data_IF_524010641628
#
_entry.id   IF_524010641628
#
_cell.length_a   1.000
_cell.length_b   1.000
_cell.length_c   1.000
_cell.angle_alpha   90.00
_cell.angle_beta   90.00
_cell.angle_gamma   90.00
#
_symmetry.space_group_name_H-M   'P 1'
#
loop_
_entity.id
_entity.type
_entity.pdbx_description
1 polymer ?
#
# COMPACT_ATOMS: atom_id res chain seq x y z
N UNK A 1 -13.77 -32.95 -72.31
CA UNK A 1 -13.56 -33.29 -70.70
C UNK A 1 -12.43 -32.23 -69.85
N UNK A 2 -13.31 -31.51 -68.82
CA UNK A 2 -12.46 -30.16 -68.44
C UNK A 2 -12.25 -31.57 -67.24
N UNK A 3 -11.02 -30.95 -66.70
CA UNK A 3 -10.40 -31.26 -65.27
C UNK A 3 -10.57 -30.44 -64.54
N UNK A 4 -11.51 -30.51 -63.39
CA UNK A 4 -11.63 -29.99 -62.46
C UNK A 4 -10.22 -29.54 -61.31
N UNK A 5 -9.78 -29.11 -61.39
CA UNK A 5 -8.71 -28.71 -60.31
C UNK A 5 -9.19 -28.62 -58.88
N UNK A 6 -8.64 -29.15 -57.82
CA UNK A 6 -8.89 -29.59 -56.39
C UNK A 6 -8.44 -27.66 -56.13
N UNK A 7 -9.24 -27.03 -55.32
CA UNK A 7 -8.60 -25.68 -54.57
C UNK A 7 -7.80 -26.29 -53.76
N UNK A 8 -6.87 -25.38 -53.02
CA UNK A 8 -5.69 -25.96 -52.53
C UNK A 8 -6.16 -26.25 -51.01
N UNK A 9 -6.21 -27.41 -50.25
CA UNK A 9 -6.78 -27.42 -48.75
C UNK A 9 -5.30 -26.26 -48.07
N UNK A 10 -4.88 -25.52 -48.19
CA UNK A 10 -4.22 -24.83 -47.47
C UNK A 10 -4.90 -23.46 -47.07
N UNK A 11 -5.89 -23.24 -47.55
CA UNK A 11 -7.21 -22.11 -47.15
C UNK A 11 -7.83 -22.95 -45.96
N UNK A 12 -8.37 -24.18 -45.59
CA UNK A 12 -9.34 -24.44 -44.41
C UNK A 12 -7.90 -24.65 -43.08
N UNK A 13 -6.86 -25.52 -43.39
CA UNK A 13 -5.87 -25.61 -42.91
C UNK A 13 -5.51 -24.19 -41.65
N UNK A 14 -5.26 -23.16 -42.56
CA UNK A 14 -5.51 -21.65 -41.63
C UNK A 14 -6.59 -20.98 -41.16
N UNK A 15 -7.75 -21.46 -41.43
CA UNK A 15 -9.05 -21.21 -40.90
C UNK A 15 -9.26 -21.96 -39.91
N UNK A 16 -8.83 -23.09 -39.81
CA UNK A 16 -9.32 -24.33 -38.48
C UNK A 16 -7.51 -23.91 -37.35
N UNK A 17 -6.49 -24.09 -37.81
CA UNK A 17 -5.71 -23.50 -36.70
C UNK A 17 -5.80 -21.86 -36.42
N UNK A 18 -6.62 -21.13 -36.91
CA UNK A 18 -7.02 -19.73 -36.19
C UNK A 18 -7.98 -19.95 -35.17
N UNK A 19 -8.99 -20.95 -35.80
CA UNK A 19 -10.60 -21.16 -34.89
C UNK A 19 -9.78 -21.72 -33.67
N UNK A 20 -8.94 -22.96 -33.57
CA UNK A 20 -8.10 -23.57 -32.35
C UNK A 20 -7.49 -22.60 -31.54
N UNK A 21 -6.59 -21.18 -32.00
CA UNK A 21 -5.91 -20.47 -31.06
C UNK A 21 -7.00 -19.73 -30.45
N UNK A 22 -8.41 -19.20 -31.20
CA UNK A 22 -9.07 -18.66 -30.84
C UNK A 22 -9.52 -19.28 -30.01
N UNK A 23 -9.70 -20.07 -29.80
CA UNK A 23 -10.63 -21.28 -28.63
C UNK A 23 -9.90 -21.41 -27.56
N UNK A 24 -8.36 -21.85 -27.27
CA UNK A 24 -7.65 -21.88 -26.64
C UNK A 24 -7.51 -20.25 -25.90
N UNK A 25 -7.50 -19.56 -26.37
CA UNK A 25 -7.60 -18.25 -26.09
C UNK A 25 -8.96 -17.85 -24.85
N UNK A 26 -10.00 -17.95 -25.69
CA UNK A 26 -11.04 -17.93 -25.19
C UNK A 26 -11.03 -18.75 -23.83
N UNK A 27 -10.95 -20.52 -23.98
CA UNK A 27 -10.98 -20.54 -22.99
C UNK A 27 -9.98 -20.31 -21.27
N UNK A 28 -8.98 -20.01 -21.84
CA UNK A 28 -7.45 -19.51 -20.94
C UNK A 28 -7.98 -18.26 -20.43
N UNK A 29 -8.74 -17.29 -21.29
CA UNK A 29 -9.34 -16.34 -20.70
C UNK A 29 -10.85 -16.36 -19.60
N UNK A 30 -11.54 -17.40 -20.10
CA UNK A 30 -12.45 -17.95 -19.16
C UNK A 30 -11.79 -18.75 -17.76
N UNK A 31 -11.19 -19.41 -17.87
CA UNK A 31 -10.10 -19.76 -17.02
C UNK A 31 -9.44 -18.76 -16.22
N UNK A 32 -9.17 -17.60 -16.41
CA UNK A 32 -8.45 -16.40 -15.50
C UNK A 32 -9.85 -15.84 -15.23
N UNK A 33 -10.80 -16.00 -15.52
CA UNK A 33 -11.79 -14.67 -15.46
C UNK A 33 -12.60 -15.76 -14.18
N UNK A 34 -12.89 -17.26 -14.08
CA UNK A 34 -12.87 -17.91 -13.08
C UNK A 34 -12.78 -18.20 -11.89
N UNK A 35 -10.77 -18.02 -12.46
CA UNK A 35 -9.74 -17.88 -11.09
C UNK A 35 -9.69 -16.69 -10.26
N UNK A 36 -9.86 -15.58 -10.95
CA UNK A 36 -10.31 -14.13 -10.54
C UNK A 36 -11.34 -13.91 -9.72
N UNK A 37 -12.30 -15.00 -10.30
CA UNK A 37 -13.31 -14.58 -9.38
C UNK A 37 -13.50 -15.41 -7.84
N UNK A 38 -12.88 -16.29 -7.86
CA UNK A 38 -12.70 -17.32 -6.78
C UNK A 38 -12.94 -16.20 -4.99
N UNK A 39 -13.32 -16.41 -4.30
CA UNK A 39 -13.33 -15.58 -2.92
C UNK A 39 -12.05 -15.76 -2.18
N UNK A 40 -11.86 -14.75 -1.70
CA UNK A 40 -10.56 -14.14 -1.41
C UNK A 40 -10.67 -14.94 0.05
N UNK A 41 -9.13 -15.31 0.83
CA UNK A 41 -9.48 -15.67 1.83
C UNK A 41 -7.93 -15.07 3.04
N UNK A 42 -7.88 -14.19 3.05
CA UNK A 42 -7.06 -13.15 4.37
C UNK A 42 -6.60 -13.88 5.51
N UNK A 43 -5.22 -14.39 5.74
CA UNK A 43 -5.07 -14.68 7.21
C UNK A 43 -5.54 -14.06 8.12
N UNK A 44 -6.10 -14.40 9.14
CA UNK A 44 -6.29 -13.53 10.89
C UNK A 44 -5.11 -13.04 10.84
N UNK A 45 -5.63 -11.71 11.71
CA UNK A 45 -4.80 -10.67 12.21
C UNK A 45 -5.33 -10.02 13.25
N UNK A 46 -4.59 -9.42 14.46
CA UNK A 46 -4.91 -9.20 15.65
C UNK A 46 -5.31 -7.68 14.71
N UNK A 47 -6.88 -7.59 16.20
CA UNK A 47 -7.65 -6.01 15.46
C UNK A 47 -6.72 -5.16 16.31
N UNK A 48 -6.74 -3.69 15.26
CA UNK A 48 -6.08 -2.40 15.74
C UNK A 48 -6.00 -1.89 17.02
N UNK A 49 -7.34 -2.27 17.54
CA UNK A 49 -7.77 -1.84 19.04
C UNK A 49 -7.02 -2.42 20.15
N UNK A 50 -6.29 -3.39 19.91
CA UNK A 50 -5.55 -3.92 20.48
C UNK A 50 -3.72 -3.81 20.32
N UNK A 51 -3.44 -2.94 19.40
CA UNK A 51 -2.35 -2.27 19.43
C UNK A 51 -1.65 -1.48 20.40
N UNK A 52 -0.03 -1.72 20.64
CA UNK A 52 0.49 -0.70 21.95
C UNK A 52 0.22 0.68 21.73
N UNK A 53 -0.30 1.21 22.92
CA UNK A 53 -0.40 2.42 22.90
C UNK A 53 0.69 3.06 23.56
N UNK A 54 1.54 2.59 24.00
CA UNK A 54 2.91 2.85 24.03
C UNK A 54 4.09 1.80 23.40
N UNK A 55 4.99 2.82 22.70
CA UNK A 55 6.11 2.44 21.86
C UNK A 55 7.12 2.96 22.21
N UNK A 56 8.13 2.13 23.45
CA UNK A 56 9.37 2.83 23.43
C UNK A 56 9.62 3.99 23.98
N UNK A 57 8.69 4.54 24.62
CA UNK A 57 9.03 6.08 25.05
C UNK A 57 8.00 7.27 24.71
N UNK A 58 7.50 6.33 23.10
CA UNK A 58 6.41 6.97 22.76
C UNK A 58 5.07 6.43 23.49
N UNK A 59 4.45 7.72 23.88
CA UNK A 59 2.56 7.40 24.61
C UNK A 59 1.59 8.02 23.36
N UNK A 60 0.86 6.76 23.40
CA UNK A 60 0.16 7.29 21.75
C UNK A 60 -1.41 7.15 22.50
N UNK A 61 -2.06 7.98 21.95
CA UNK A 61 -4.02 8.87 21.66
C UNK A 61 -4.62 8.21 20.49
N UNK A 62 -5.07 7.89 20.70
CA UNK A 62 -6.54 7.59 19.66
C UNK A 62 -6.98 8.75 19.46
N UNK A 63 -6.91 9.11 17.58
CA UNK A 63 -7.73 10.63 17.62
C UNK A 63 -9.35 9.83 17.49
N UNK A 64 -10.04 11.09 17.37
CA UNK A 64 -11.21 10.82 17.26
C UNK A 64 -11.64 9.77 15.61
N UNK A 65 -12.72 9.28 15.15
CA UNK A 65 -12.91 8.50 14.58
C UNK A 65 -13.43 9.36 12.98
N UNK A 66 -12.57 9.52 11.80
CA UNK A 66 -12.73 9.95 10.62
C UNK A 66 -14.16 9.90 10.25
N UNK A 67 -14.72 11.07 9.87
CA UNK A 67 -15.68 11.37 8.99
C UNK A 67 -16.01 10.20 8.15
N UNK A 68 -17.20 9.60 7.72
CA UNK A 68 -17.80 9.02 7.17
C UNK A 68 -18.13 8.85 5.58
N UNK A 69 -17.82 10.09 5.13
CA UNK A 69 -17.52 10.83 3.95
C UNK A 69 -16.03 10.10 3.62
N UNK A 70 -15.00 10.62 4.83
CA UNK A 70 -13.47 10.06 4.56
C UNK A 70 -13.58 9.01 4.42
N UNK A 71 -14.25 8.15 5.14
CA UNK A 71 -14.00 6.67 5.25
C UNK A 71 -14.77 6.37 3.96
N UNK A 72 -16.01 6.74 3.51
CA UNK A 72 -16.52 6.08 2.33
C UNK A 72 -15.55 6.56 0.84
N UNK A 73 -14.79 7.42 1.32
CA UNK A 73 -13.72 7.79 -0.10
C UNK A 73 -12.50 6.80 0.28
N UNK A 74 -11.79 6.70 1.19
CA UNK A 74 -10.91 6.01 1.21
C UNK A 74 -11.34 4.29 0.89
N UNK A 75 -12.35 3.90 1.15
CA UNK A 75 -12.73 2.37 0.45
C UNK A 75 -12.01 1.53 1.69
N UNK A 76 -11.46 1.86 3.03
CA UNK A 76 -10.66 0.98 3.59
C UNK A 76 -11.70 0.31 4.90
N UNK A 77 -11.08 -1.01 5.13
CA UNK A 77 -11.85 -1.77 5.80
C UNK A 77 -11.97 -1.80 7.73
N UNK A 78 -10.43 -1.62 7.50
CA UNK A 78 -10.12 -1.01 8.71
C UNK A 78 -8.73 -0.38 9.00
N UNK A 79 -8.94 0.46 9.69
CA UNK A 79 -8.44 1.62 10.52
C UNK A 79 -7.69 1.99 11.65
N UNK A 80 -6.24 2.10 11.55
CA UNK A 80 -6.16 2.76 13.01
C UNK A 80 -5.51 4.65 12.84
N UNK A 81 -5.82 5.48 13.40
CA UNK A 81 -5.33 6.67 13.28
C UNK A 81 -4.82 7.25 15.04
N UNK A 82 -3.93 7.34 15.48
CA UNK A 82 -3.49 8.21 16.41
C UNK A 82 -2.24 8.83 16.16
N UNK A 83 -2.03 9.89 17.21
CA UNK A 83 -1.49 11.14 17.60
C UNK A 83 -0.61 10.11 19.07
N UNK A 84 0.76 10.07 18.57
CA UNK A 84 2.40 9.71 19.60
C UNK A 84 2.89 10.85 20.13
N UNK A 85 3.45 11.29 20.93
CA UNK A 85 4.08 11.99 21.62
C UNK A 85 4.98 11.29 22.41
N UNK A 86 6.14 11.82 22.93
CA UNK A 86 7.90 11.87 23.86
C UNK A 86 7.93 12.99 24.63
N UNK A 87 8.29 12.46 25.43
CA UNK A 87 8.73 13.81 26.72
C UNK A 87 9.59 14.65 26.35
N UNK A 88 10.37 14.83 25.26
CA UNK A 88 11.40 16.04 24.65
C UNK A 88 10.47 16.81 23.42
N UNK A 89 9.24 16.74 23.70
CA UNK A 89 7.94 17.27 22.62
C UNK A 89 7.70 16.73 21.41
N UNK A 90 8.63 15.56 20.90
CA UNK A 90 8.73 14.59 19.89
C UNK A 90 7.01 14.61 19.72
N UNK A 91 6.69 14.68 18.37
CA UNK A 91 5.30 14.10 17.85
C UNK A 91 5.23 13.53 16.69
N UNK A 92 4.65 12.01 16.50
CA UNK A 92 3.96 11.62 15.44
C UNK A 92 2.54 11.34 15.11
N UNK A 93 2.14 11.17 14.04
CA UNK A 93 1.32 11.32 13.41
C UNK A 93 1.00 9.57 12.70
N UNK A 94 0.49 8.76 13.45
CA UNK A 94 0.52 7.24 13.25
C UNK A 94 -0.95 6.70 11.85
N UNK A 95 -1.09 6.42 10.87
CA UNK A 95 -2.53 6.30 10.52
C UNK A 95 -2.04 4.72 9.23
N UNK A 96 -2.53 3.70 9.87
CA UNK A 96 -2.67 2.29 9.56
C UNK A 96 -4.01 1.83 8.51
N UNK A 97 -3.96 2.05 7.46
CA UNK A 97 -5.52 1.64 6.72
C UNK A 97 -5.13 0.26 6.03
N UNK A 98 -6.16 -0.53 6.70
CA UNK A 98 -6.37 -1.90 5.72
C UNK A 98 -7.27 -2.21 5.32
N UNK A 99 -7.32 -2.93 4.46
CA UNK A 99 -7.97 -3.51 2.78
C UNK A 99 -7.74 -5.16 2.62
N UNK A 100 -9.17 -5.87 3.01
CA UNK A 100 -9.15 -6.97 3.19
C UNK A 100 -9.38 -7.61 1.38
N UNK A 101 -9.64 -6.91 0.77
CA UNK A 101 -9.96 -6.82 -0.98
C UNK A 101 -9.62 -5.35 -1.33
N UNK A 102 -8.80 -5.45 -2.59
CA UNK A 102 -8.43 -4.39 -3.51
C UNK A 102 -9.11 -4.58 -5.10
N UNK A 103 -10.51 -5.83 -5.23
CA UNK A 103 -11.20 -6.26 -5.92
C UNK A 103 -12.16 -5.13 -6.11
N UNK A 104 -12.55 -5.00 -7.36
CA UNK A 104 -13.78 -4.33 -7.64
C UNK A 104 -13.79 -2.78 -7.41
N UNK A 105 -12.19 -2.60 -7.25
CA UNK A 105 -12.10 -0.35 -7.14
C UNK A 105 -11.97 -0.05 -6.09
N UNK A 106 -11.55 -0.96 -4.89
CA UNK A 106 -11.17 -0.27 -3.84
C UNK A 106 -9.72 -0.92 -3.32
N UNK A 107 -8.95 0.46 -4.35
CA UNK A 107 -7.76 0.70 -4.41
C UNK A 107 -7.17 1.45 -3.37
N UNK A 108 -6.37 1.08 -2.66
CA UNK A 108 -5.01 2.18 -1.84
C UNK A 108 -5.02 3.30 -2.16
N UNK A 109 -5.61 4.41 -2.05
CA UNK A 109 -5.32 5.60 -2.64
C UNK A 109 -3.94 6.25 -1.86
N UNK A 110 -3.38 6.66 -3.09
CA UNK A 110 -1.30 7.43 -2.45
C UNK A 110 -2.29 8.58 -1.90
N UNK A 111 -0.90 8.39 -0.65
CA UNK A 111 -0.99 9.89 0.26
C UNK A 111 -0.83 11.36 -0.49
N UNK A 112 0.16 10.51 -2.10
CA UNK A 112 0.76 11.51 -2.92
C UNK A 112 -1.02 12.82 -3.77
N UNK A 113 -1.92 11.37 -3.67
CA UNK A 113 -3.30 12.10 -4.11
C UNK A 113 -3.95 13.20 -3.13
N UNK A 114 -3.96 12.67 -2.11
CA UNK A 114 -5.11 12.77 -1.34
C UNK A 114 -4.62 13.99 -0.27
N UNK A 115 -3.27 14.18 -0.22
CA UNK A 115 -2.75 15.79 0.60
C UNK A 115 -2.96 16.56 -0.40
N UNK A 116 -2.71 16.70 -1.51
CA UNK A 116 -3.22 18.36 -2.17
C UNK A 116 -4.75 18.41 -2.36
N UNK A 117 -5.33 17.04 -2.29
CA UNK A 117 -7.09 17.23 -2.46
C UNK A 117 -7.48 18.01 -0.80
N UNK A 118 -6.61 17.67 -0.07
CA UNK A 118 -6.70 18.40 1.89
C UNK A 118 -6.37 20.08 1.53
N UNK A 119 -5.49 20.22 0.70
CA UNK A 119 -4.81 21.84 0.85
C UNK A 119 -3.65 21.94 0.97
N UNK A 120 -2.60 20.48 1.02
CA UNK A 120 -1.20 20.57 1.24
C UNK A 120 -0.57 20.38 0.08
N UNK A 121 0.26 21.64 -0.23
CA UNK A 121 1.19 21.55 -1.17
C UNK A 121 2.74 20.59 -0.90
N UNK A 122 2.91 19.92 -1.95
CA UNK A 122 4.02 19.09 -2.41
C UNK A 122 5.46 20.27 -2.61
N UNK A 123 5.80 19.82 -1.37
CA UNK A 123 7.48 20.81 -1.78
C UNK A 123 8.61 19.56 -1.73
N UNK A 124 8.90 19.07 -1.28
CA UNK A 124 10.06 17.60 -1.81
C UNK A 124 9.11 16.12 -2.21
N UNK A 125 9.27 15.49 -2.96
CA UNK A 125 9.26 13.78 -2.70
C UNK A 125 11.30 13.28 -3.08
N UNK A 126 10.61 11.86 -2.57
CA UNK A 126 12.18 11.02 -2.35
C UNK A 126 11.65 9.65 -2.15
N UNK A 127 13.04 8.34 -1.61
CA UNK A 127 12.33 7.46 -1.28
C UNK A 127 13.64 8.16 0.61
N UNK A 128 13.27 7.55 1.04
CA UNK A 128 13.96 7.21 2.75
C UNK A 128 14.17 5.60 3.14
N UNK A 129 15.59 5.32 3.25
CA UNK A 129 16.31 3.86 3.51
C UNK A 129 16.27 4.32 5.21
N UNK A 130 15.30 3.27 5.83
CA UNK A 130 14.87 3.31 7.65
C UNK A 130 15.71 1.88 7.85
N UNK A 131 16.92 1.68 8.63
CA UNK A 131 17.49 0.55 9.61
C UNK A 131 16.64 -0.03 10.53
N UNK A 132 16.44 -1.47 10.10
CA UNK A 132 15.60 -2.07 11.24
C UNK A 132 16.53 -3.33 11.57
N UNK A 133 16.45 -2.85 13.27
CA UNK A 133 17.37 -3.74 14.20
C UNK A 133 16.04 -5.08 14.28
N UNK A 134 15.57 -5.54 13.92
CA UNK A 134 14.68 -6.79 14.52
C UNK A 134 14.96 -7.93 14.04
N UNK A 135 15.27 -9.10 15.23
CA UNK A 135 15.21 -10.52 14.16
C UNK A 135 13.49 -11.35 14.02
N UNK A 136 14.43 -11.96 12.76
CA UNK A 136 13.27 -11.88 11.75
C UNK A 136 12.54 -11.27 10.46
N UNK A 137 13.14 -10.01 10.23
CA UNK A 137 12.58 -8.57 9.80
C UNK A 137 13.70 -8.23 8.74
N UNK A 138 13.26 -7.57 7.77
CA UNK A 138 14.34 -6.64 6.85
C UNK A 138 14.77 -6.10 7.70
N UNK A 139 16.44 -6.32 7.27
CA UNK A 139 17.58 -4.88 8.13
C UNK A 139 16.86 -3.97 7.27
N UNK A 140 16.46 -3.33 6.22
CA UNK A 140 16.29 -2.41 6.33
C UNK A 140 14.55 -2.16 5.32
N UNK A 141 13.94 -0.97 6.25
CA UNK A 141 12.97 -0.90 4.46
C UNK A 141 13.25 0.61 3.55
N UNK A 142 12.88 0.80 2.57
CA UNK A 142 12.43 1.84 1.88
C UNK A 142 11.32 2.52 2.01
N UNK A 143 10.90 3.62 2.05
CA UNK A 143 9.66 4.10 2.13
C UNK A 143 9.90 5.32 1.43
N UNK A 144 8.59 6.17 1.10
CA UNK A 144 8.13 7.44 0.62
C UNK A 144 8.56 8.27 1.48
N UNK A 145 9.38 9.53 0.84
CA UNK A 145 9.48 10.66 2.17
C UNK A 145 8.89 11.62 1.08
N UNK A 146 8.11 12.30 1.64
CA UNK A 146 7.29 13.26 1.32
C UNK A 146 6.94 14.74 2.20
N UNK A 147 7.55 15.74 1.65
CA UNK A 147 7.84 17.03 2.93
C UNK A 147 6.76 17.59 2.12
N UNK A 148 5.54 18.46 2.90
CA UNK A 148 3.72 19.28 2.62
C UNK A 148 4.22 20.21 3.47
N UNK A 149 3.65 21.58 2.48
CA UNK A 149 3.44 22.56 3.28
C UNK A 149 1.32 23.14 3.07
N UNK A 150 0.94 23.76 4.25
CA UNK A 150 0.11 24.21 4.29
C UNK A 150 -0.17 25.69 4.77
N UNK A 151 0.52 26.49 4.21
CA UNK A 151 0.62 27.60 5.15
C UNK A 151 1.74 28.07 5.33
N UNK A 152 1.55 28.01 6.93
CA UNK A 152 3.27 28.02 7.45
C UNK A 152 3.88 27.05 8.05
N UNK A 153 2.12 25.77 8.29
CA UNK A 153 2.76 24.41 8.59
C UNK A 153 3.42 23.54 7.84
N UNK A 154 4.44 22.93 8.01
CA UNK A 154 5.36 21.97 7.29
C UNK A 154 4.73 20.49 7.88
N UNK A 155 4.83 19.35 7.21
CA UNK A 155 4.86 18.22 7.74
C UNK A 155 6.37 17.27 6.64
N UNK A 156 6.90 16.64 8.05
CA UNK A 156 7.26 15.32 6.77
C UNK A 156 6.29 14.32 6.92
N UNK A 157 5.98 13.33 5.76
CA UNK A 157 5.42 12.67 5.61
C UNK A 157 6.27 11.20 5.37
N UNK A 158 6.44 10.25 5.92
CA UNK A 158 6.79 8.48 5.67
C UNK A 158 5.74 7.84 5.14
N UNK A 159 5.83 7.06 4.47
CA UNK A 159 4.54 6.15 4.10
C UNK A 159 4.95 4.60 3.00
N UNK A 160 4.34 3.95 3.45
CA UNK A 160 4.50 2.82 1.94
C UNK A 160 3.25 1.68 2.34
N UNK A 161 3.58 1.10 0.93
CA UNK A 161 2.48 0.01 1.30
C UNK A 161 3.20 -1.53 1.70
N UNK A 162 2.36 -2.13 2.63
CA UNK A 162 2.86 -3.67 2.71
C UNK A 162 1.26 -4.31 2.39
N UNK A 163 2.34 -5.73 2.22
CA UNK A 163 1.38 -6.45 1.72
C UNK A 163 2.22 -8.25 1.78
N UNK A 164 1.50 -8.89 1.93
CA UNK A 164 2.09 -9.72 2.44
C UNK A 164 3.49 -9.94 2.37
N UNK A 165 3.73 -10.12 3.45
CA UNK A 165 5.02 -9.36 4.62
C UNK A 165 6.08 -8.55 3.78
N UNK A 166 5.77 -7.52 2.47
CA UNK A 166 6.59 -6.93 1.56
C UNK A 166 6.27 -5.53 2.04
N UNK A 167 7.34 -4.73 2.22
CA UNK A 167 7.34 -3.13 2.38
C UNK A 167 7.72 -2.42 0.98
N UNK A 168 6.86 -1.71 0.07
CA UNK A 168 6.40 -1.34 -0.77
C UNK A 168 6.68 -0.04 -0.99
N UNK A 169 7.49 0.69 -1.28
CA UNK A 169 7.46 1.98 -1.23
C UNK A 169 6.67 2.79 -2.96
N UNK A 170 7.58 2.21 -4.11
CA UNK A 170 6.52 2.59 -5.02
C UNK A 170 5.47 2.23 -5.67
N UNK A 171 4.71 2.98 -5.77
CA UNK A 171 3.04 2.77 -6.17
C UNK A 171 3.32 2.05 -7.65
N UNK A 172 3.87 2.18 -8.07
CA UNK A 172 3.66 0.78 -9.92
C UNK A 172 4.30 -0.59 -9.38
N UNK A 173 4.85 -0.70 -8.25
CA UNK A 173 5.51 -1.80 -7.92
C UNK A 173 4.69 -2.44 -6.78
N UNK A 174 3.84 -1.60 -6.38
CA UNK A 174 2.42 -2.06 -5.36
C UNK A 174 1.71 -2.27 -6.48
N UNK A 175 1.59 -1.98 -7.62
CA UNK A 175 0.20 -2.39 -8.39
C UNK A 175 0.50 -3.68 -9.26
N UNK A 176 1.75 -3.94 -9.15
CA UNK A 176 2.43 -4.84 -10.06
C UNK A 176 2.33 -5.98 -8.62
N UNK A 177 2.35 -6.31 -7.55
CA UNK A 177 2.86 -7.05 -6.62
C UNK A 177 1.50 -7.53 -6.46
N UNK A 178 0.35 -6.09 -6.26
CA UNK A 178 -1.67 -6.67 -6.37
C UNK A 178 -1.90 -7.59 -7.42
N UNK A 179 -1.22 -7.59 -8.89
CA UNK A 179 -1.70 -7.94 -10.23
C UNK A 179 -1.24 -9.92 -9.81
N UNK A 180 0.13 -10.06 -9.21
CA UNK A 180 0.82 -11.27 -9.42
C UNK A 180 0.28 -11.90 -7.87
N UNK A 181 0.04 -11.04 -7.30
CA UNK A 181 -0.90 -11.87 -5.96
C UNK A 181 -2.19 -12.49 -6.01
N UNK A 182 -2.82 -11.78 -6.73
CA UNK A 182 -4.44 -11.96 -7.14
C UNK A 182 -5.03 -13.24 -8.01
N UNK A 183 -3.09 -13.32 -8.45
CA UNK A 183 -3.22 -14.33 -9.58
C UNK A 183 -2.41 -15.85 -8.96
N UNK A 184 -1.69 -15.04 -8.15
CA UNK A 184 -1.12 -16.30 -7.75
C UNK A 184 -1.24 -17.07 -6.29
N UNK A 185 -1.51 -16.15 -5.52
CA UNK A 185 -2.18 -16.11 -4.29
C UNK A 185 -3.76 -16.22 -4.13
N UNK A 186 -4.29 -15.82 -4.96
CA UNK A 186 -5.87 -15.38 -4.68
C UNK A 186 -5.81 -14.62 -3.31
N UNK A 187 -5.35 -13.22 -3.38
CA UNK A 187 -4.93 -12.22 -2.60
C UNK A 187 -4.50 -10.97 -2.94
N UNK A 188 -5.54 -10.16 -2.57
CA UNK A 188 -5.60 -8.50 -2.37
C UNK A 188 -5.03 -7.50 -1.80
N UNK A 189 -5.16 -8.41 -0.05
CA UNK A 189 -4.87 -7.63 0.66
C UNK A 189 -3.66 -6.91 0.88
N UNK A 190 -4.31 -5.88 1.73
CA UNK A 190 -2.42 -4.79 1.58
C UNK A 190 -3.01 -3.65 2.82
N UNK A 191 -2.15 -3.08 3.06
CA UNK A 191 -2.55 -1.94 4.04
C UNK A 191 -1.30 -0.56 3.44
N UNK A 192 -1.67 0.48 3.53
CA UNK A 192 -1.55 1.91 3.63
C UNK A 192 -0.65 2.06 5.18
N UNK A 193 0.47 2.32 5.43
CA UNK A 193 0.82 2.53 6.79
C UNK A 193 1.68 4.07 6.35
N UNK A 194 1.21 5.20 6.80
CA UNK A 194 1.68 6.28 7.23
C UNK A 194 2.06 7.12 8.35
N UNK A 195 3.28 7.73 8.51
CA UNK A 195 3.92 8.29 9.34
C UNK A 195 4.16 9.99 9.20
N UNK A 196 3.35 10.75 10.20
CA UNK A 196 3.75 12.06 9.96
C UNK A 196 4.50 12.84 11.27
N UNK A 197 5.19 13.82 10.73
CA UNK A 197 5.87 14.45 12.05
C UNK A 197 6.18 15.99 11.81
N UNK A 198 5.65 16.61 12.27
CA UNK A 198 5.90 18.37 12.15
C UNK A 198 6.85 18.80 11.88
N UNK A 199 6.73 19.69 11.24
CA UNK A 199 8.69 20.37 10.90
C UNK A 199 8.75 21.92 11.80
N UNK A 200 9.21 21.99 12.72
CA UNK A 200 9.05 22.87 13.62
C UNK A 200 9.67 24.07 12.99
N UNK A 201 9.19 24.81 11.85
CA UNK A 201 10.05 26.01 11.34
C UNK A 201 11.07 26.71 11.94
N UNK A 202 10.72 27.42 13.27
CA UNK A 202 11.83 28.07 14.68
C UNK A 202 12.82 27.26 15.08
N UNK A 203 13.16 26.05 14.53
CA UNK A 203 14.07 25.36 14.73
C UNK A 203 15.35 25.43 13.53
N UNK A 204 16.37 25.54 13.90
CA UNK A 204 17.92 25.27 13.43
C UNK A 204 17.73 23.62 12.53
N UNK A 205 18.03 23.36 11.49
CA UNK A 205 18.14 21.69 11.25
C UNK A 205 16.50 21.49 11.23
N UNK A 206 15.24 21.93 11.22
CA UNK A 206 13.78 21.38 11.49
C UNK A 206 13.40 20.16 10.18
N UNK A 207 14.01 20.16 9.40
CA UNK A 207 13.78 18.48 8.78
C UNK A 207 14.43 17.81 9.09
N UNK A 208 15.84 17.86 9.11
CA UNK A 208 17.23 16.94 9.60
C UNK A 208 16.43 16.17 11.16
N UNK A 209 15.96 17.50 11.86
CA UNK A 209 15.21 16.66 13.33
C UNK A 209 14.40 16.19 13.02
N UNK A 210 13.00 16.65 12.37
CA UNK A 210 11.80 15.71 12.00
C UNK A 210 11.99 14.64 11.32
N UNK A 211 13.12 14.02 10.16
CA UNK A 211 13.95 13.46 9.65
C UNK A 211 14.05 12.03 10.89
N UNK A 212 15.16 12.83 11.59
CA UNK A 212 15.55 11.55 13.29
C UNK A 212 14.50 11.12 13.75
N UNK A 213 13.66 12.56 14.03
CA UNK A 213 12.35 11.81 14.67
C UNK A 213 11.38 10.64 14.08
N UNK A 214 11.03 11.00 12.37
CA UNK A 214 10.34 9.70 12.16
C UNK A 214 11.01 8.67 12.12
N UNK A 215 12.51 8.66 12.04
CA UNK A 215 13.47 7.31 11.44
C UNK A 215 13.32 6.58 13.03
N UNK A 216 12.95 7.45 14.33
CA UNK A 216 13.38 6.65 15.44
C UNK A 216 11.97 6.05 15.50
N UNK A 217 10.61 6.58 15.42
CA UNK A 217 9.45 6.44 15.62
C UNK A 217 9.64 5.11 14.52
N UNK A 218 9.83 5.02 13.32
CA UNK A 218 9.29 3.79 12.26
C UNK A 218 10.02 2.58 13.01
N UNK A 219 11.22 2.93 13.28
CA UNK A 219 12.42 1.72 14.09
C UNK A 219 11.21 0.98 14.98
N UNK A 220 10.57 1.72 16.10
CA UNK A 220 9.69 1.32 17.35
C UNK A 220 8.76 0.92 16.77
N UNK A 221 8.21 1.51 15.45
CA UNK A 221 6.46 0.63 14.84
C UNK A 221 6.69 -1.03 14.30
N UNK A 222 7.60 -0.55 13.46
CA UNK A 222 7.53 -1.45 12.11
C UNK A 222 7.95 -3.22 12.90
N UNK A 223 8.78 -3.22 13.98
CA UNK A 223 8.46 -4.67 14.13
C UNK A 223 7.26 -5.44 14.75
N UNK A 224 5.97 -4.31 15.11
CA UNK A 224 5.06 -4.76 15.75
C UNK A 224 3.87 -4.82 14.51
N UNK A 225 3.94 -4.11 13.43
CA UNK A 225 2.94 -3.79 12.25
C UNK A 225 2.58 -5.80 11.99
N UNK A 226 3.80 -7.10 11.76
CA UNK A 226 3.39 -8.10 11.59
C UNK A 226 2.23 -8.96 12.10
N UNK A 227 1.85 -8.40 13.55
CA UNK A 227 0.78 -9.39 14.23
C UNK A 227 -0.20 -8.76 13.33
N UNK A 228 -0.26 -7.73 13.06
CA UNK A 228 -1.67 -6.89 12.67
C UNK A 228 -1.75 -6.35 11.04
N UNK A 229 -0.91 -7.03 10.39
CA UNK A 229 -1.02 -6.89 8.98
C UNK A 229 -0.23 -8.55 8.81
N UNK A 230 -1.54 -9.00 7.89
CA UNK A 230 -1.09 -10.48 7.23
C UNK A 230 0.25 -10.29 6.86
N UNK A 231 1.04 -11.69 6.25
CA UNK A 231 2.08 -11.62 5.80
C UNK A 231 1.66 -13.39 4.78
#
# INVERSE_FOLDING_TARGET
MLLLNPLPRLFEDTMLNRAIVLFVVLLAGAGAVVQANRPETAPPRASFDNFPIELAGWKGQSLPPMDAKILQILGVDDYMNRAYFRADRASAGLYVGYYKSQRQGDAIHSPQNCLPGAGWEPMENGYLTVPIAAAGLPTEISENRYVIQKGLDRQLVLYWYQSHGRVIANEYWSKFYLIRDAVTLNRTDAALVRVIVPIAASLENAESRAETQAVDFVQKLFPLLPAYLPS
#
